data_IF_181162793020
#
_entry.id   IF_181162793020
#
_cell.length_a   1.000
_cell.length_b   1.000
_cell.length_c   1.000
_cell.angle_alpha   90.00
_cell.angle_beta   90.00
_cell.angle_gamma   90.00
#
_symmetry.space_group_name_H-M   'P 1'
#
loop_
_entity.id
_entity.type
_entity.pdbx_description
1 polymer ?
#
# COMPACT_ATOMS: atom_id res chain seq x y z
N UNK A 1 -16.99 27.54 21.15
CA UNK A 1 -18.20 26.96 21.31
C UNK A 1 -19.40 27.24 22.23
N UNK A 2 -20.51 26.78 21.75
CA UNK A 2 -22.22 26.84 22.70
C UNK A 2 -22.23 25.74 23.22
N UNK A 3 -22.73 26.33 24.31
CA UNK A 3 -23.25 24.10 24.76
C UNK A 3 -24.89 24.64 24.09
N UNK A 4 -25.19 23.67 24.05
CA UNK A 4 -26.42 23.16 23.10
C UNK A 4 -27.41 23.01 24.15
N UNK A 5 -27.52 23.12 25.96
CA UNK A 5 -28.54 23.06 26.44
C UNK A 5 -28.53 24.53 27.09
N UNK A 6 -27.58 25.23 27.46
CA UNK A 6 -27.90 26.00 28.19
C UNK A 6 -27.12 27.63 27.47
N UNK A 7 -26.91 27.38 26.30
CA UNK A 7 -26.27 28.54 25.22
C UNK A 7 -24.69 29.46 25.90
N UNK A 8 -23.99 28.90 27.20
CA UNK A 8 -22.57 29.05 27.72
C UNK A 8 -21.94 28.93 26.80
N UNK A 9 -20.70 29.84 26.42
CA UNK A 9 -19.52 29.82 25.85
C UNK A 9 -18.59 29.05 26.53
N UNK A 10 -18.00 27.80 25.54
CA UNK A 10 -17.56 26.59 26.01
C UNK A 10 -16.24 26.82 25.35
N UNK A 11 -15.14 26.93 26.19
CA UNK A 11 -13.63 27.18 25.71
C UNK A 11 -13.09 25.89 25.13
N UNK A 12 -12.48 25.71 24.32
CA UNK A 12 -11.64 24.84 23.62
C UNK A 12 -10.91 23.75 24.74
N UNK A 13 -11.71 22.36 24.66
CA UNK A 13 -10.97 21.50 25.29
C UNK A 13 -11.48 20.96 26.78
N UNK A 14 -12.78 21.69 27.09
CA UNK A 14 -13.75 21.52 28.21
C UNK A 14 -14.67 19.97 27.91
N UNK A 15 -14.38 19.13 29.10
CA UNK A 15 -15.34 17.88 28.88
C UNK A 15 -16.69 18.22 29.21
N UNK A 16 -16.45 19.41 30.02
CA UNK A 16 -17.89 19.36 31.01
C UNK A 16 -18.42 21.08 31.04
N UNK A 17 -20.02 20.94 30.88
CA UNK A 17 -20.13 22.52 30.71
C UNK A 17 -20.02 23.33 32.04
N UNK A 18 -19.73 24.05 32.07
CA UNK A 18 -19.50 24.90 34.14
C UNK A 18 -20.66 25.26 34.47
N UNK A 19 -21.85 25.88 33.16
CA UNK A 19 -22.80 25.94 34.05
C UNK A 19 -23.98 24.64 34.24
N UNK A 20 -24.17 24.52 33.49
CA UNK A 20 -25.09 22.93 33.43
C UNK A 20 -24.76 21.68 33.75
N UNK A 21 -23.50 21.43 33.77
CA UNK A 21 -23.14 19.70 34.00
C UNK A 21 -23.08 18.89 32.97
N UNK A 22 -23.61 19.82 31.98
CA UNK A 22 -23.35 18.43 30.59
C UNK A 22 -22.37 18.31 30.37
N UNK A 23 -22.18 17.11 29.67
CA UNK A 23 -20.66 16.28 28.98
C UNK A 23 -20.98 17.21 27.88
N UNK A 24 -19.84 17.84 27.58
CA UNK A 24 -19.41 18.55 26.26
C UNK A 24 -19.01 17.56 25.66
N UNK A 25 -19.71 16.68 24.62
CA UNK A 25 -18.76 16.32 23.53
C UNK A 25 -17.92 16.84 22.87
N UNK A 26 -16.60 17.32 23.51
CA UNK A 26 -15.75 17.53 22.59
C UNK A 26 -15.93 17.00 21.13
N UNK A 27 -16.35 17.67 20.16
CA UNK A 27 -16.42 16.73 19.18
C UNK A 27 -14.70 15.98 18.90
N UNK A 28 -14.83 14.95 19.77
CA UNK A 28 -14.01 13.79 19.95
C UNK A 28 -14.41 12.93 18.80
N UNK A 29 -13.56 13.90 17.68
CA UNK A 29 -13.42 12.95 16.46
C UNK A 29 -13.59 11.37 16.50
N UNK A 30 -15.14 11.37 16.43
CA UNK A 30 -15.41 10.01 16.23
C UNK A 30 -14.22 9.74 15.18
N UNK A 31 -13.57 8.41 15.28
CA UNK A 31 -12.58 7.86 14.70
C UNK A 31 -13.30 7.61 13.25
N UNK A 32 -12.82 9.06 12.31
CA UNK A 32 -13.50 8.86 10.43
C UNK A 32 -12.63 7.70 10.41
N UNK A 33 -13.19 6.28 10.94
CA UNK A 33 -12.50 4.62 10.47
C UNK A 33 -12.22 5.47 8.74
N UNK A 34 -10.78 5.67 8.69
CA UNK A 34 -10.46 6.08 7.86
C UNK A 34 -10.96 5.90 6.11
N UNK A 35 -11.80 6.38 5.83
CA UNK A 35 -11.98 5.91 4.05
C UNK A 35 -10.71 5.41 3.49
N UNK A 36 -9.55 6.26 4.00
CA UNK A 36 -8.19 5.76 3.32
C UNK A 36 -7.70 4.49 4.19
N UNK A 37 -8.10 4.38 5.48
CA UNK A 37 -7.65 2.71 6.03
C UNK A 37 -8.27 1.63 5.33
N UNK A 38 -9.28 2.07 4.78
CA UNK A 38 -10.02 0.58 4.10
C UNK A 38 -9.64 0.53 2.39
N UNK A 39 -9.26 1.73 1.98
CA UNK A 39 -8.37 1.78 0.52
C UNK A 39 -7.09 1.12 0.82
N UNK A 40 -6.03 1.31 1.90
CA UNK A 40 -5.07 1.26 1.89
C UNK A 40 -5.11 -0.40 1.95
N UNK A 41 -5.57 -1.02 2.93
CA UNK A 41 -5.59 -2.33 2.83
C UNK A 41 -5.89 -2.80 1.76
N UNK A 42 -7.18 -2.30 0.78
CA UNK A 42 -7.49 -2.91 -0.34
C UNK A 42 -6.43 -2.85 -1.45
N UNK A 43 -5.59 -1.77 -1.12
CA UNK A 43 -4.66 -1.78 -2.04
C UNK A 43 -3.25 -2.48 -1.58
N UNK A 44 -2.85 -2.64 -0.31
CA UNK A 44 -1.70 -3.85 0.10
C UNK A 44 -2.60 -5.45 -0.47
N UNK A 45 -3.71 -5.29 -0.18
CA UNK A 45 -4.04 -6.70 -0.51
C UNK A 45 -3.99 -7.20 -2.48
N UNK A 46 -4.23 -6.20 -3.30
CA UNK A 46 -4.06 -6.09 -4.37
C UNK A 46 -2.75 -6.34 -5.02
N UNK A 47 -1.70 -5.15 -4.36
CA UNK A 47 -0.43 -5.84 -4.77
C UNK A 47 -0.09 -6.93 -3.80
N UNK A 48 -0.50 -7.61 -3.12
CA UNK A 48 0.13 -9.02 -2.89
C UNK A 48 -0.79 -10.05 -3.85
N UNK A 49 -2.04 -10.13 -4.26
CA UNK A 49 -2.41 -10.51 -5.33
C UNK A 49 -2.03 -10.84 -6.76
N UNK A 50 -1.16 -9.27 -7.06
CA UNK A 50 -0.34 -9.26 -8.06
C UNK A 50 0.73 -9.55 -8.12
N UNK A 51 1.04 -9.54 -6.89
CA UNK A 51 2.57 -10.02 -6.98
C UNK A 51 2.70 -11.61 -6.66
N UNK A 52 1.48 -12.18 -6.23
CA UNK A 52 1.83 -13.84 -6.60
C UNK A 52 1.23 -14.41 -8.13
N UNK A 53 0.87 -13.36 -8.55
CA UNK A 53 0.61 -14.07 -9.71
C UNK A 53 1.73 -13.49 -11.71
N UNK A 54 2.54 -13.02 -10.43
CA UNK A 54 4.17 -12.86 -11.01
C UNK A 54 4.88 -13.14 -10.55
N UNK A 55 4.85 -14.35 -9.17
CA UNK A 55 5.86 -15.19 -8.84
C UNK A 55 5.65 -16.40 -9.45
N UNK A 56 4.66 -16.75 -9.88
CA UNK A 56 4.29 -17.97 -10.40
C UNK A 56 4.75 -18.41 -11.54
N UNK A 57 4.92 -17.43 -12.93
CA UNK A 57 5.26 -17.71 -14.21
C UNK A 57 6.79 -17.39 -14.13
N UNK A 58 7.64 -16.43 -13.02
CA UNK A 58 8.59 -16.28 -12.70
C UNK A 58 9.16 -17.21 -11.98
N UNK A 59 8.78 -18.02 -11.05
CA UNK A 59 9.24 -19.56 -10.74
C UNK A 59 9.38 -20.58 -11.73
N UNK A 60 8.05 -20.18 -12.11
CA UNK A 60 7.97 -21.21 -13.61
C UNK A 60 8.86 -21.23 -14.97
N UNK A 61 9.18 -20.22 -15.49
CA UNK A 61 10.58 -19.81 -15.83
C UNK A 61 11.80 -19.92 -15.81
N UNK A 62 12.27 -19.88 -14.57
CA UNK A 62 13.60 -20.12 -13.75
C UNK A 62 13.52 -21.73 -13.80
N UNK A 63 12.91 -22.53 -13.46
CA UNK A 63 12.78 -23.89 -12.87
C UNK A 63 12.97 -24.38 -14.59
N UNK A 64 11.81 -24.13 -15.42
CA UNK A 64 12.10 -24.64 -17.19
C UNK A 64 13.28 -23.87 -17.80
N UNK A 65 14.11 -22.85 -17.42
CA UNK A 65 14.91 -22.26 -17.86
C UNK A 65 15.53 -23.37 -18.54
N UNK A 66 15.99 -24.65 -17.72
CA UNK A 66 17.37 -25.34 -18.06
C UNK A 66 16.61 -25.96 -19.10
N UNK A 67 15.77 -26.84 -18.97
CA UNK A 67 15.01 -27.28 -19.55
C UNK A 67 14.96 -26.80 -21.18
N UNK A 68 14.19 -25.51 -21.31
CA UNK A 68 14.12 -25.00 -22.22
C UNK A 68 15.13 -24.59 -23.19
N UNK A 69 16.30 -24.32 -22.62
CA UNK A 69 17.31 -24.21 -23.12
C UNK A 69 18.09 -25.44 -23.82
N UNK A 70 17.75 -26.29 -23.19
CA UNK A 70 17.77 -27.82 -23.81
C UNK A 70 17.21 -28.30 -25.02
N UNK A 71 16.40 -27.79 -25.40
CA UNK A 71 15.19 -28.08 -26.37
C UNK A 71 15.48 -26.95 -28.10
N UNK A 72 16.27 -25.83 -27.37
CA UNK A 72 16.25 -25.05 -28.28
C UNK A 72 17.13 -25.68 -29.39
N UNK A 73 16.74 -24.92 -30.72
CA UNK A 73 17.83 -25.70 -31.90
C UNK A 73 18.73 -24.97 -31.76
N UNK A 74 19.86 -25.14 -32.64
CA UNK A 74 21.11 -24.81 -32.54
C UNK A 74 21.44 -23.77 -32.92
N UNK A 75 20.79 -23.47 -33.96
CA UNK A 75 20.80 -22.00 -35.07
C UNK A 75 20.25 -20.57 -33.88
N UNK A 76 19.97 -20.84 -32.47
CA UNK A 76 19.65 -19.90 -31.79
C UNK A 76 20.72 -19.03 -31.50
N UNK A 77 20.72 -17.61 -31.62
CA UNK A 77 21.32 -17.00 -30.93
C UNK A 77 21.74 -17.24 -29.43
N UNK A 78 22.92 -17.08 -29.40
CA UNK A 78 23.57 -17.22 -27.49
C UNK A 78 23.40 -16.48 -26.68
N UNK A 79 22.26 -15.56 -26.61
CA UNK A 79 21.82 -14.33 -26.49
C UNK A 79 20.31 -14.71 -25.60
N UNK A 80 19.60 -15.55 -26.46
CA UNK A 80 18.10 -15.89 -26.25
C UNK A 80 18.37 -16.54 -24.85
N UNK A 81 19.07 -17.81 -24.06
CA UNK A 81 19.30 -18.13 -23.08
C UNK A 81 18.75 -17.47 -21.44
N UNK A 82 20.26 -16.12 -22.37
CA UNK A 82 20.63 -15.27 -20.84
C UNK A 82 19.17 -14.10 -21.19
N UNK A 83 18.55 -13.82 -22.11
CA UNK A 83 17.14 -13.05 -21.74
C UNK A 83 16.18 -13.56 -21.18
N UNK A 84 16.20 -15.37 -21.46
CA UNK A 84 14.82 -15.78 -20.91
C UNK A 84 15.30 -16.12 -19.22
N UNK A 85 16.64 -16.41 -18.93
CA UNK A 85 16.62 -15.87 -17.37
C UNK A 85 17.15 -14.39 -16.48
N UNK A 86 17.01 -13.79 -17.64
CA UNK A 86 17.19 -12.22 -17.11
C UNK A 86 15.50 -11.43 -17.03
N UNK A 87 14.38 -12.71 -17.83
CA UNK A 87 13.39 -11.92 -17.60
C UNK A 87 12.27 -12.70 -16.57
N UNK A 88 12.71 -14.21 -16.26
CA UNK A 88 12.65 -14.68 -15.19
C UNK A 88 12.74 -14.02 -13.75
N UNK A 89 13.99 -13.52 -13.92
CA UNK A 89 15.03 -12.80 -12.51
C UNK A 89 13.73 -11.54 -12.37
N UNK A 90 13.52 -10.84 -13.67
CA UNK A 90 12.87 -9.22 -13.43
C UNK A 90 11.63 -9.47 -12.50
N UNK A 91 10.96 -11.05 -13.43
CA UNK A 91 9.50 -11.33 -12.72
C UNK A 91 9.87 -11.60 -11.39
N UNK A 92 10.79 -12.62 -10.60
CA UNK A 92 10.66 -12.85 -9.58
C UNK A 92 10.98 -11.73 -8.64
N UNK A 93 11.73 -10.71 -8.85
CA UNK A 93 11.67 -9.83 -8.45
C UNK A 93 11.12 -8.54 -8.54
N UNK A 94 10.44 -8.72 -9.39
CA UNK A 94 9.25 -7.53 -9.30
C UNK A 94 8.02 -8.29 -8.69
N UNK A 95 8.09 -9.56 -8.27
CA UNK A 95 6.65 -9.73 -7.69
C UNK A 95 6.99 -10.08 -6.07
N UNK A 96 8.47 -10.12 -5.59
CA UNK A 96 9.10 -10.27 -4.04
C UNK A 96 9.10 -8.44 -3.71
N UNK A 97 9.19 -7.66 -4.55
CA UNK A 97 9.17 -6.07 -4.02
C UNK A 97 8.04 -6.16 -3.72
N UNK A 98 6.96 -6.42 -4.57
CA UNK A 98 5.09 -6.21 -4.62
C UNK A 98 4.86 -6.63 -3.35
N UNK A 99 5.32 -8.17 -3.17
CA UNK A 99 4.68 -8.85 -1.73
C UNK A 99 5.47 -7.69 -0.74
N UNK A 100 6.55 -7.01 -0.42
CA UNK A 100 7.04 -6.71 0.15
C UNK A 100 6.66 -5.20 0.02
N UNK A 101 6.05 -4.28 -0.81
CA UNK A 101 5.15 -3.61 -0.74
C UNK A 101 3.59 -3.61 0.17
N UNK A 102 3.00 -4.75 -0.83
CA UNK A 102 1.64 -5.14 0.02
C UNK A 102 1.64 -4.96 1.37
N UNK A 103 2.67 -6.32 1.66
CA UNK A 103 2.71 -6.29 3.40
C UNK A 103 3.16 -4.64 4.33
N UNK A 104 4.36 -4.11 3.84
CA UNK A 104 4.19 -2.97 4.58
C UNK A 104 2.81 -2.28 4.49
N UNK A 105 1.86 -2.13 2.93
CA UNK A 105 1.27 -0.92 3.25
C UNK A 105 0.52 -1.44 4.05
N UNK A 106 -0.37 -3.00 4.70
CA UNK A 106 -0.58 -3.46 5.19
C UNK A 106 -0.92 -3.07 7.06
N UNK A 107 0.78 -3.37 6.82
CA UNK A 107 1.75 -2.94 8.66
C UNK A 107 1.68 -1.50 8.63
N UNK A 108 0.92 -0.65 7.66
CA UNK A 108 1.30 0.96 7.55
C UNK A 108 3.19 1.11 7.95
N UNK A 109 3.92 0.91 7.36
CA UNK A 109 5.31 1.23 7.34
C UNK A 109 5.09 2.35 6.74
N UNK A 110 6.07 2.95 7.33
CA UNK A 110 6.54 4.55 6.28
C UNK A 110 7.16 4.80 5.65
N UNK A 111 8.00 3.54 5.34
CA UNK A 111 8.67 3.35 3.70
C UNK A 111 8.01 2.71 2.53
N UNK A 112 7.04 2.04 3.09
CA UNK A 112 5.98 1.04 1.89
C UNK A 112 5.03 2.06 1.10
N UNK A 113 4.59 3.23 2.07
CA UNK A 113 4.22 4.35 1.58
C UNK A 113 5.07 5.02 0.17
N UNK A 114 6.49 5.28 0.01
CA UNK A 114 7.29 5.50 -0.84
C UNK A 114 7.37 4.67 -2.20
N UNK A 115 7.78 3.40 -1.18
CA UNK A 115 7.75 2.17 -2.42
C UNK A 115 6.87 1.85 -3.14
N UNK A 116 5.34 1.98 -2.70
CA UNK A 116 4.09 2.10 -3.55
C UNK A 116 3.90 2.64 -4.40
N UNK A 117 4.44 3.95 -4.31
CA UNK A 117 4.52 5.49 -5.04
C UNK A 117 5.31 5.04 -6.40
N UNK A 118 6.31 4.38 -6.06
CA UNK A 118 7.57 4.23 -7.47
C UNK A 118 7.29 3.71 -8.41
N UNK A 119 6.74 2.28 -7.57
CA UNK A 119 6.53 0.91 -8.35
C UNK A 119 4.76 1.14 -8.58
N UNK A 120 4.39 2.19 -7.85
CA UNK A 120 3.18 2.52 -8.65
C UNK A 120 2.98 3.18 -10.18
N UNK A 121 4.22 4.28 -9.82
CA UNK A 121 4.50 4.39 -11.48
C UNK A 121 5.32 3.86 -12.78
N UNK A 122 5.64 2.74 -12.10
CA UNK A 122 6.40 2.01 -12.93
C UNK A 122 5.37 1.24 -13.50
N UNK A 123 4.32 0.54 -12.47
CA UNK A 123 3.13 -0.33 -13.24
C UNK A 123 2.54 0.23 -14.20
N UNK A 124 2.64 1.50 -14.34
CA UNK A 124 1.71 2.53 -15.58
C UNK A 124 2.16 1.78 -16.94
N UNK A 125 3.28 1.45 -17.04
CA UNK A 125 3.71 0.67 -18.45
C UNK A 125 3.23 -0.95 -18.25
N UNK A 126 2.82 -1.48 -17.69
CA UNK A 126 2.14 -2.51 -17.56
C UNK A 126 0.58 -2.61 -17.92
N UNK A 127 0.38 -2.34 -19.44
CA UNK A 127 -0.94 -2.36 -19.69
C UNK A 127 -1.95 -3.71 -19.93
N UNK A 128 -2.81 -4.37 -19.51
CA UNK A 128 -4.31 -3.63 -18.68
C UNK A 128 -3.76 -3.18 -17.00
N UNK A 129 -3.30 -4.48 -16.59
CA UNK A 129 -3.81 -4.54 -14.74
C UNK A 129 -2.64 -3.62 -14.38
N UNK A 130 -1.39 -3.64 -14.83
CA UNK A 130 -0.84 -2.81 -14.08
C UNK A 130 -0.54 -1.68 -13.81
N UNK A 131 -1.16 -1.03 -15.04
CA UNK A 131 -1.92 0.66 -15.37
C UNK A 131 -3.26 0.94 -14.07
N UNK A 132 -3.94 0.18 -13.96
CA UNK A 132 -4.56 0.44 -13.37
C UNK A 132 -4.89 0.50 -12.06
N UNK A 133 -3.68 -1.27 -11.18
CA UNK A 133 -3.31 -0.50 -9.74
C UNK A 133 -2.53 0.44 -9.61
N UNK A 134 -1.40 1.03 -10.49
CA UNK A 134 -0.86 2.12 -10.99
C UNK A 134 -1.31 3.46 -10.21
N UNK A 135 -2.70 3.57 -11.61
CA UNK A 135 -3.65 4.82 -10.99
C UNK A 135 -4.06 4.30 -9.64
N UNK A 136 -4.91 3.66 -9.48
CA UNK A 136 -5.63 3.19 -8.07
C UNK A 136 -4.65 3.57 -7.10
N UNK A 137 -3.49 3.00 -7.06
CA UNK A 137 -1.90 3.45 -6.06
C UNK A 137 -1.84 5.13 -5.87
N UNK A 138 -1.65 5.60 -6.91
CA UNK A 138 -1.46 7.06 -6.95
C UNK A 138 -2.85 7.67 -6.45
N UNK A 139 -3.60 7.74 -6.72
CA UNK A 139 -5.28 8.21 -6.73
C UNK A 139 -5.15 7.91 -4.91
N UNK A 140 -5.27 6.67 -4.51
CA UNK A 140 -5.30 6.85 -2.92
C UNK A 140 -4.02 7.55 -2.14
N UNK A 141 -3.01 7.55 -2.53
CA UNK A 141 -1.30 7.80 -1.36
C UNK A 141 -1.13 9.40 -2.17
N UNK A 142 -1.41 9.49 -2.98
CA UNK A 142 -1.33 10.90 -3.35
C UNK A 142 -1.73 12.77 -2.73
N UNK A 143 -3.09 12.11 -2.34
CA UNK A 143 -3.31 13.64 -1.60
C UNK A 143 -3.01 13.45 -0.23
N UNK A 144 -2.70 15.20 -0.13
CA UNK A 144 -1.88 15.56 1.58
C UNK A 144 -2.51 14.75 2.61
N UNK A 145 -4.54 14.91 2.64
CA UNK A 145 -4.89 14.11 3.46
C UNK A 145 -4.69 12.76 4.01
N UNK A 146 -4.01 12.19 2.98
CA UNK A 146 -3.63 10.78 3.14
C UNK A 146 -2.41 10.85 3.60
N UNK A 147 -1.61 11.20 3.76
CA UNK A 147 -0.38 11.19 4.18
C UNK A 147 -0.64 12.04 5.36
N UNK A 148 -0.83 12.43 6.06
CA UNK A 148 -1.38 12.69 7.20
C UNK A 148 -1.88 11.75 8.18
N UNK A 149 -2.85 11.38 7.53
CA UNK A 149 -3.58 9.58 8.21
C UNK A 149 -3.25 8.96 8.02
N UNK A 150 -2.15 8.18 7.06
CA UNK A 150 -1.07 7.35 7.31
C UNK A 150 0.16 8.02 8.48
N UNK A 151 0.73 8.70 8.33
CA UNK A 151 1.60 8.67 9.18
C UNK A 151 1.32 8.78 10.60
N UNK A 152 -0.05 9.25 11.06
CA UNK A 152 -0.37 9.31 12.11
C UNK A 152 -0.70 7.62 12.81
N UNK A 153 -1.15 6.79 11.87
CA UNK A 153 -1.27 5.43 11.97
C UNK A 153 0.24 4.57 12.08
N UNK A 154 1.09 5.32 11.21
CA UNK A 154 2.41 4.03 10.92
C UNK A 154 3.16 4.69 12.13
N UNK A 155 2.59 6.05 13.46
CA UNK A 155 3.25 6.14 14.32
C UNK A 155 2.65 5.74 15.74
N UNK A 156 1.45 5.19 15.54
CA UNK A 156 0.58 4.23 16.70
C UNK A 156 0.51 3.09 16.55
N UNK A 157 1.07 2.17 15.34
CA UNK A 157 2.08 1.10 15.20
C UNK A 157 3.18 1.13 15.29
N UNK A 158 3.80 2.07 15.14
CA UNK A 158 5.38 2.34 15.76
C UNK A 158 5.44 1.65 17.25
N UNK A 159 4.30 2.85 18.10
CA UNK A 159 4.33 3.06 19.12
C UNK A 159 3.64 1.55 20.08
N UNK A 160 3.04 0.91 19.44
CA UNK A 160 2.31 -0.63 19.86
C UNK A 160 3.33 -1.59 19.63
N UNK A 161 4.66 -1.36 18.64
CA UNK A 161 5.58 -2.32 18.75
C UNK A 161 6.43 -2.36 19.68
N UNK A 162 6.52 -0.85 20.19
CA UNK A 162 7.46 -0.64 21.50
C UNK A 162 7.00 -1.08 23.23
N UNK A 163 6.18 -1.68 23.18
CA UNK A 163 5.42 -2.31 24.62
C UNK A 163 5.29 -3.48 24.25
#
# INVERSE_FOLDING_TARGET
>A
MFCDRCGTNLSDGQSFCPSCGKPVRSVQQLPVQGRIEKHVKLLGILWLAISAVRLLPGLALMAASRTIVGFLPPDVPMFVPGLIQLGGLLLLGAGVLGVAVGWGLLTFQPWARMLAIVFGCLSLFEVPFGTALGVYTLWVLLPEKSEQEYHAKATEALGAAQM
#
